data_IF_396932012024
#
_entry.id   IF_396932012024
#
_cell.length_a   1.000
_cell.length_b   1.000
_cell.length_c   1.000
_cell.angle_alpha   90.00
_cell.angle_beta   90.00
_cell.angle_gamma   90.00
#
_symmetry.space_group_name_H-M   'P 1'
#
loop_
_entity.id
_entity.type
_entity.pdbx_description
1 polymer ?
#
# COMPACT_ATOMS: atom_id res chain seq x y z
N UNK A 1 -5.80 -72.11 10.35
CA UNK A 1 -4.49 -72.08 9.18
C UNK A 1 -4.40 -70.99 8.47
N UNK A 2 -3.32 -70.94 8.46
CA UNK A 2 -2.67 -69.71 7.36
C UNK A 2 -2.43 -70.55 6.01
N UNK A 3 -3.27 -69.96 4.63
CA UNK A 3 -2.85 -70.09 3.51
C UNK A 3 -2.60 -68.53 3.08
N UNK A 4 -1.01 -68.28 3.14
CA UNK A 4 -0.05 -68.36 2.08
C UNK A 4 -0.69 -67.51 0.86
N UNK A 5 0.27 -66.17 0.19
CA UNK A 5 0.78 -65.97 -0.72
C UNK A 5 -0.01 -64.87 -1.94
N UNK A 6 0.87 -63.97 -2.40
CA UNK A 6 1.71 -63.36 -2.91
C UNK A 6 1.18 -61.67 -3.11
N UNK A 7 2.52 -60.42 -3.56
CA UNK A 7 3.79 -61.19 -4.13
C UNK A 7 4.60 -60.00 -4.68
N UNK A 8 5.23 -59.59 -4.74
CA UNK A 8 6.68 -58.53 -5.42
C UNK A 8 6.50 -56.75 -5.27
N UNK A 9 7.24 -56.95 -4.49
CA UNK A 9 8.42 -55.69 -4.85
C UNK A 9 8.43 -55.28 -6.52
N UNK A 10 8.69 -54.14 -6.99
CA UNK A 10 9.43 -54.06 -8.12
C UNK A 10 9.99 -52.64 -7.98
N UNK A 11 11.30 -53.04 -7.98
CA UNK A 11 12.12 -51.99 -8.52
C UNK A 11 12.44 -49.93 -8.22
N UNK A 12 13.02 -49.47 -7.42
CA UNK A 12 13.32 -47.79 -7.47
C UNK A 12 14.13 -47.84 -9.08
N UNK A 13 12.74 -46.83 -9.18
CA UNK A 13 13.48 -46.15 -10.85
C UNK A 13 13.43 -44.31 -9.97
N UNK A 14 14.98 -44.06 -10.07
CA UNK A 14 15.73 -43.17 -9.66
C UNK A 14 14.79 -41.76 -11.21
N UNK A 15 14.31 -41.24 -10.98
CA UNK A 15 13.68 -39.75 -11.85
C UNK A 15 14.22 -38.94 -10.86
N UNK A 16 15.57 -38.97 -10.76
CA UNK A 16 15.71 -37.18 -10.31
C UNK A 16 15.51 -36.37 -11.23
N UNK A 17 14.18 -35.77 -10.78
CA UNK A 17 13.81 -34.24 -11.68
C UNK A 17 14.17 -33.27 -10.72
N UNK A 18 15.30 -32.71 -11.37
CA UNK A 18 15.85 -31.20 -10.79
C UNK A 18 14.37 -30.11 -10.70
N UNK A 19 14.30 -30.22 -9.09
CA UNK A 19 13.91 -29.01 -8.76
C UNK A 19 14.50 -28.08 -8.51
N UNK A 20 14.45 -26.81 -9.19
CA UNK A 20 14.80 -25.11 -9.10
C UNK A 20 14.09 -25.23 -7.19
N UNK A 21 15.13 -24.65 -6.64
CA UNK A 21 14.70 -24.43 -4.98
C UNK A 21 13.79 -23.52 -5.38
N UNK A 22 12.72 -23.40 -4.58
CA UNK A 22 11.67 -22.53 -3.83
C UNK A 22 10.58 -22.81 -3.98
N UNK A 23 10.02 -23.81 -4.83
CA UNK A 23 8.52 -24.26 -4.95
C UNK A 23 8.18 -25.04 -4.11
N UNK A 24 7.56 -24.70 -2.94
CA UNK A 24 6.59 -25.48 -2.41
C UNK A 24 5.19 -26.12 -3.47
N UNK A 25 4.93 -27.44 -3.18
CA UNK A 25 3.94 -28.14 -4.45
C UNK A 25 2.44 -27.75 -3.27
N UNK A 26 1.12 -27.05 -3.36
CA UNK A 26 0.61 -26.65 -2.88
C UNK A 26 -0.65 -27.67 -2.92
N UNK A 27 -0.96 -28.71 -2.17
CA UNK A 27 -1.88 -29.70 -2.18
C UNK A 27 -3.30 -29.00 -3.38
N UNK A 28 -3.77 -29.76 -4.03
CA UNK A 28 -4.48 -29.44 -4.86
C UNK A 28 -5.97 -28.90 -3.94
N UNK A 29 -6.01 -29.42 -2.79
CA UNK A 29 -7.23 -29.22 -1.75
C UNK A 29 -7.41 -28.29 -1.33
N UNK A 30 -6.51 -27.22 -1.20
CA UNK A 30 -6.01 -26.68 -0.36
C UNK A 30 -6.46 -24.60 -1.11
N UNK A 31 -6.66 -25.06 -1.91
CA UNK A 31 -7.41 -23.81 -3.02
C UNK A 31 -8.74 -23.41 -2.29
N UNK A 32 -8.34 -21.85 -1.86
CA UNK A 32 -9.65 -21.40 -1.38
C UNK A 32 -11.03 -21.00 -2.64
N UNK A 33 -12.11 -22.06 -2.51
CA UNK A 33 -13.14 -21.81 -3.38
C UNK A 33 -13.43 -20.36 -3.56
N UNK A 34 -12.87 -19.50 -4.20
CA UNK A 34 -13.30 -18.20 -4.23
C UNK A 34 -15.27 -17.58 -4.82
N UNK A 35 -15.85 -17.20 -4.09
CA UNK A 35 -17.05 -16.76 -4.19
C UNK A 35 -16.81 -16.32 -5.53
N UNK A 36 -17.62 -16.45 -6.82
CA UNK A 36 -18.44 -15.69 -8.23
C UNK A 36 -18.35 -14.19 -7.43
N UNK A 37 -17.33 -13.27 -8.50
CA UNK A 37 -17.61 -11.86 -8.44
C UNK A 37 -19.64 -11.49 -9.06
N UNK A 38 -20.21 -10.83 -7.87
CA UNK A 38 -21.57 -11.04 -8.31
C UNK A 38 -21.71 -9.36 -8.92
N UNK A 39 -21.21 -8.63 -8.78
CA UNK A 39 -21.38 -7.28 -9.21
C UNK A 39 -19.83 -6.54 -9.23
N UNK A 40 -19.54 -5.40 -10.83
CA UNK A 40 -18.94 -4.75 -11.20
C UNK A 40 -18.68 -3.15 -11.08
N UNK A 41 -18.26 -2.82 -10.40
CA UNK A 41 -17.99 -1.33 -10.10
C UNK A 41 -16.73 -0.41 -10.72
N UNK A 42 -17.12 0.88 -10.91
CA UNK A 42 -15.96 1.55 -11.77
C UNK A 42 -17.29 3.00 -11.95
N UNK A 43 -16.00 3.94 -12.42
CA UNK A 43 -16.38 4.95 -12.99
C UNK A 43 -16.86 6.04 -11.78
N UNK A 44 -17.46 7.81 -12.32
CA UNK A 44 -18.55 8.58 -11.84
C UNK A 44 -19.76 7.76 -11.25
N UNK A 45 -20.03 8.27 -10.36
CA UNK A 45 -21.01 8.31 -9.59
C UNK A 45 -21.33 9.52 -8.92
N UNK A 46 -22.89 9.96 -9.63
CA UNK A 46 -23.65 11.24 -9.38
C UNK A 46 -24.63 10.94 -8.39
N UNK A 47 -25.13 9.96 -8.59
CA UNK A 47 -26.47 9.50 -7.53
C UNK A 47 -25.94 8.46 -6.26
N UNK A 48 -26.65 8.65 -5.67
CA UNK A 48 -26.39 7.69 -4.58
C UNK A 48 -26.58 6.25 -4.44
N UNK A 49 -26.18 5.72 -4.23
CA UNK A 49 -25.45 4.33 -4.15
C UNK A 49 -25.17 3.96 -2.83
N UNK A 50 -26.02 2.13 -3.19
CA UNK A 50 -26.08 1.51 -1.81
C UNK A 50 -25.64 0.06 -2.17
N UNK A 51 -24.46 -0.20 -1.50
CA UNK A 51 -23.79 -1.65 -1.68
C UNK A 51 -24.07 -2.84 -0.67
N UNK A 52 -25.38 -3.62 -0.82
CA UNK A 52 -26.16 -4.30 -0.11
C UNK A 52 -25.08 -5.85 -0.37
N UNK A 53 -25.46 -6.25 0.85
CA UNK A 53 -24.45 -7.57 1.38
C UNK A 53 -24.98 -8.70 0.57
N UNK A 54 -26.41 -8.46 0.00
CA UNK A 54 -26.85 -9.61 -1.03
C UNK A 54 -25.84 -9.88 -2.18
N UNK A 55 -25.17 -8.58 -2.54
CA UNK A 55 -25.06 -8.59 -3.88
C UNK A 55 -23.42 -8.52 -3.52
N UNK A 56 -22.74 -8.67 -2.52
CA UNK A 56 -21.49 -8.96 -2.52
C UNK A 56 -20.96 -10.40 -2.56
N UNK A 57 -19.82 -10.65 -3.42
CA UNK A 57 -18.66 -9.75 -3.56
C UNK A 57 -18.99 -9.08 -4.49
N UNK A 58 -18.33 -7.44 -4.29
CA UNK A 58 -17.90 -6.46 -5.76
C UNK A 58 -16.90 -6.46 -6.35
N UNK A 59 -16.28 -5.98 -7.71
CA UNK A 59 -15.09 -5.72 -8.29
C UNK A 59 -15.43 -4.44 -8.67
N UNK A 60 -13.86 -3.73 -8.14
CA UNK A 60 -13.51 -3.01 -9.00
C UNK A 60 -12.88 -2.70 -9.80
N UNK A 61 -13.19 -2.35 -10.74
CA UNK A 61 -11.88 -2.48 -12.25
C UNK A 61 -11.19 -1.42 -12.54
N UNK A 62 -12.17 -0.02 -12.16
CA UNK A 62 -11.86 1.53 -12.28
C UNK A 62 -11.82 2.10 -11.27
N UNK A 63 -11.26 3.22 -10.89
CA UNK A 63 -11.40 4.50 -9.96
C UNK A 63 -13.04 4.76 -9.75
N UNK A 64 -13.31 4.45 -8.51
CA UNK A 64 -14.86 4.72 -8.25
C UNK A 64 -14.85 5.96 -7.37
N UNK A 65 -15.46 7.00 -8.45
CA UNK A 65 -15.71 8.42 -7.57
C UNK A 65 -16.87 8.68 -7.47
N UNK A 66 -16.86 8.98 -5.92
CA UNK A 66 -18.49 9.91 -5.76
C UNK A 66 -18.27 11.37 -5.49
N UNK A 67 -19.57 11.48 -6.07
CA UNK A 67 -19.70 13.15 -7.01
C UNK A 67 -20.18 13.49 -5.65
N UNK A 68 -20.06 15.02 -5.96
CA UNK A 68 -20.78 15.89 -4.85
C UNK A 68 -21.97 16.03 -4.72
N UNK A 69 -22.90 15.68 -3.15
CA UNK A 69 -24.50 15.66 -3.74
C UNK A 69 -24.95 14.24 -3.73
N UNK A 70 -23.78 13.09 -4.15
CA UNK A 70 -24.05 11.81 -4.11
C UNK A 70 -23.24 11.06 -2.72
N UNK A 71 -23.87 10.40 -2.57
CA UNK A 71 -23.71 9.02 -1.22
C UNK A 71 -23.73 8.02 -1.26
N UNK A 72 -22.62 7.45 -1.00
CA UNK A 72 -22.22 6.15 -0.79
C UNK A 72 -22.31 5.21 0.53
N UNK A 73 -23.37 4.31 0.84
CA UNK A 73 -23.45 3.33 1.50
C UNK A 73 -23.55 2.00 1.76
N UNK A 74 -22.27 1.65 2.30
CA UNK A 74 -21.74 0.44 2.37
C UNK A 74 -22.43 -0.52 3.26
N UNK A 75 -23.02 -1.50 3.58
CA UNK A 75 -23.74 -2.17 4.52
C UNK A 75 -22.74 -3.18 5.27
N UNK A 76 -23.26 -3.37 6.37
CA UNK A 76 -22.20 -4.25 7.17
C UNK A 76 -21.57 -5.70 6.03
N UNK A 77 -20.74 -6.61 6.29
CA UNK A 77 -20.20 -7.81 5.89
C UNK A 77 -20.10 -7.47 4.21
N UNK A 78 -19.98 -6.80 3.48
CA UNK A 78 -20.27 -6.18 2.19
C UNK A 78 -18.43 -6.60 1.78
N UNK A 79 -18.56 -7.45 0.79
CA UNK A 79 -17.03 -7.76 0.71
C UNK A 79 -16.83 -6.97 -0.93
N UNK A 80 -15.85 -6.30 -1.45
CA UNK A 80 -15.29 -5.23 -1.93
C UNK A 80 -13.70 -5.99 -2.47
N UNK A 81 -13.55 -6.05 -3.93
CA UNK A 81 -12.30 -6.44 -4.11
C UNK A 81 -12.06 -5.41 -5.32
N UNK A 82 -10.57 -4.70 -4.79
CA UNK A 82 -9.88 -4.07 -5.74
C UNK A 82 -9.22 -4.53 -6.91
N UNK A 83 -9.38 -3.83 -8.30
CA UNK A 83 -8.18 -4.08 -9.10
C UNK A 83 -7.01 -3.37 -9.29
N UNK A 84 -5.82 -4.14 -9.47
CA UNK A 84 -4.73 -3.56 -9.03
C UNK A 84 -4.58 -1.76 -9.31
N UNK A 85 -3.99 -1.01 -8.41
CA UNK A 85 -4.06 0.74 -9.11
C UNK A 85 -5.29 1.22 -9.02
N UNK A 86 -6.27 0.59 -8.53
CA UNK A 86 -7.96 1.11 -8.19
C UNK A 86 -8.25 1.52 -7.08
N UNK A 87 -8.63 2.35 -6.70
CA UNK A 87 -9.45 3.47 -5.51
C UNK A 87 -10.43 3.83 -5.17
N UNK A 88 -10.79 4.47 -4.38
CA UNK A 88 -12.06 4.94 -3.82
C UNK A 88 -11.70 6.44 -3.84
N UNK A 89 -12.07 7.67 -4.14
CA UNK A 89 -12.30 8.79 -4.83
C UNK A 89 -13.69 9.71 -4.02
N UNK A 90 -13.97 9.86 -3.06
CA UNK A 90 -14.77 10.37 -2.47
C UNK A 90 -14.91 12.09 -2.13
N UNK A 91 -15.95 12.75 -3.27
CA UNK A 91 -15.84 14.25 -3.27
C UNK A 91 -17.30 14.47 -2.42
N UNK A 92 -18.16 13.38 -2.66
CA UNK A 92 -19.37 13.01 -1.98
C UNK A 92 -19.30 12.90 -0.28
N UNK A 93 -20.48 11.48 0.22
CA UNK A 93 -20.41 11.36 1.13
C UNK A 93 -19.99 9.54 1.28
N UNK A 94 -19.18 9.33 2.06
CA UNK A 94 -19.34 7.69 2.34
C UNK A 94 -19.84 7.59 4.02
N UNK A 95 -20.59 6.74 3.57
CA UNK A 95 -21.53 5.84 4.78
C UNK A 95 -20.66 4.18 4.87
N UNK A 96 -20.45 4.11 5.40
CA UNK A 96 -19.96 2.27 5.96
C UNK A 96 -20.32 2.15 7.41
N UNK A 97 -21.77 1.12 6.88
CA UNK A 97 -21.84 0.75 8.07
C UNK A 97 -21.82 -0.84 8.42
N UNK A 98 -20.81 -0.71 9.07
CA UNK A 98 -20.00 -1.87 9.91
C UNK A 98 -20.89 -2.65 11.19
N UNK A 99 -20.52 -3.20 11.31
CA UNK A 99 -21.03 -4.12 13.15
C UNK A 99 -19.55 -4.98 13.58
N UNK A 100 -19.25 -5.50 14.50
CA UNK A 100 -18.16 -6.21 14.98
C UNK A 100 -18.24 -7.77 14.76
N UNK A 101 -19.23 -8.51 14.86
CA UNK A 101 -19.73 -9.40 13.72
C UNK A 101 -19.34 -9.36 12.35
N UNK A 102 -19.70 -8.27 11.59
CA UNK A 102 -19.49 -8.58 10.01
C UNK A 102 -18.90 -7.26 9.97
N UNK A 103 -17.83 -6.94 9.68
CA UNK A 103 -17.01 -5.72 9.39
C UNK A 103 -16.91 -6.07 7.68
N UNK A 104 -17.18 -4.90 6.92
CA UNK A 104 -16.52 -4.14 5.89
C UNK A 104 -15.85 -4.79 5.50
N UNK A 105 -15.25 -5.44 4.04
CA UNK A 105 -13.94 -6.19 4.12
C UNK A 105 -13.74 -5.09 2.40
N UNK A 106 -12.58 -4.52 2.27
CA UNK A 106 -11.85 -4.07 1.06
C UNK A 106 -10.69 -4.65 0.75
N UNK A 107 -10.72 -5.50 -0.06
CA UNK A 107 -9.66 -6.03 -0.19
C UNK A 107 -8.76 -5.81 -1.67
N UNK A 108 -7.85 -6.48 -2.11
CA UNK A 108 -7.34 -6.50 -3.52
C UNK A 108 -7.95 -7.47 -4.31
N UNK A 109 -8.67 -7.52 -5.65
CA UNK A 109 -8.18 -8.64 -6.19
C UNK A 109 -7.19 -9.64 -6.85
N UNK A 110 -6.59 -10.69 -6.18
CA UNK A 110 -5.28 -11.32 -6.47
C UNK A 110 -5.74 -12.25 -7.21
N UNK A 111 -4.91 -12.13 -8.86
CA UNK A 111 -5.33 -13.45 -9.88
C UNK A 111 -3.94 -14.38 -9.09
N UNK A 112 -3.12 -13.57 -8.63
CA UNK A 112 -1.64 -14.66 -8.31
C UNK A 112 -2.04 -14.92 -7.15
N UNK A 113 -1.17 -16.19 -6.77
CA UNK A 113 -0.82 -16.67 -5.70
C UNK A 113 0.70 -16.83 -5.18
N UNK A 114 1.08 -16.27 -6.08
CA UNK A 114 3.18 -16.52 -5.71
C UNK A 114 3.07 -14.79 -5.65
N UNK A 115 3.37 -14.58 -4.22
CA UNK A 115 3.84 -12.90 -4.84
C UNK A 115 5.12 -12.48 -3.49
N UNK A 116 6.26 -11.95 -3.59
CA UNK A 116 7.33 -12.10 -3.01
C UNK A 116 6.59 -10.96 -2.04
N UNK A 117 6.85 -11.50 -0.66
CA UNK A 117 6.85 -11.04 0.84
C UNK A 117 7.27 -9.86 0.81
N UNK A 118 8.10 -9.82 0.30
CA UNK A 118 9.91 -8.57 0.53
C UNK A 118 9.23 -7.18 0.48
N UNK A 119 8.70 -6.44 1.17
CA UNK A 119 8.57 -4.69 1.18
C UNK A 119 9.61 -4.02 1.15
N UNK A 120 9.06 -3.09 0.16
CA UNK A 120 10.36 -2.02 0.16
C UNK A 120 10.42 -1.15 1.31
N UNK A 121 12.26 -0.89 1.54
CA UNK A 121 12.07 -0.01 2.38
C UNK A 121 12.47 1.23 2.13
N UNK A 122 11.75 1.91 1.34
CA UNK A 122 11.61 3.23 1.00
C UNK A 122 10.13 3.40 0.30
N UNK A 123 10.04 4.42 0.82
CA UNK A 123 8.49 4.97 0.55
C UNK A 123 8.06 6.21 -0.30
N UNK A 124 6.69 6.63 -0.88
CA UNK A 124 6.25 8.13 -0.73
C UNK A 124 5.12 8.16 0.20
N UNK A 125 5.05 9.44 0.72
CA UNK A 125 4.05 9.66 1.42
C UNK A 125 3.52 11.00 0.66
N UNK A 126 2.44 11.81 1.76
CA UNK A 126 1.64 13.11 1.15
C UNK A 126 1.77 13.04 0.05
N UNK A 127 1.79 12.87 -1.29
CA UNK A 127 1.54 12.99 -2.86
C UNK A 127 -0.13 12.95 -2.90
N UNK A 128 -0.24 13.40 -4.10
CA UNK A 128 -1.35 13.36 -4.92
C UNK A 128 -2.10 11.88 -5.55
N UNK A 129 -1.03 11.41 -5.78
CA UNK A 129 -1.13 10.18 -6.31
C UNK A 129 0.03 8.54 -5.75
N UNK A 130 -0.09 7.59 -5.75
CA UNK A 130 0.91 7.02 -5.69
C UNK A 130 2.37 6.54 -5.79
N UNK A 131 2.36 7.61 -6.93
CA UNK A 131 3.72 7.56 -8.06
C UNK A 131 4.54 9.00 -7.16
N UNK A 132 3.87 10.04 -6.51
CA UNK A 132 4.48 11.15 -6.01
C UNK A 132 4.50 11.13 -4.44
N UNK A 133 5.37 11.88 -3.90
CA UNK A 133 5.35 12.54 -2.54
C UNK A 133 6.62 12.83 -1.78
N UNK A 134 6.73 12.67 -0.51
CA UNK A 134 7.55 12.89 0.49
C UNK A 134 8.15 11.82 0.67
N UNK A 135 9.37 11.61 0.17
CA UNK A 135 10.47 10.15 0.25
C UNK A 135 10.61 10.01 2.01
N UNK A 136 10.31 8.79 2.46
CA UNK A 136 10.40 8.22 3.58
C UNK A 136 11.54 6.67 3.29
N UNK A 137 12.63 6.55 3.93
CA UNK A 137 13.62 5.27 4.49
C UNK A 137 12.74 5.03 5.86
N UNK A 138 12.74 3.22 6.11
CA UNK A 138 12.62 2.38 6.74
C UNK A 138 14.43 1.86 7.07
N UNK A 139 14.56 2.71 8.30
CA UNK A 139 16.07 2.81 9.11
C UNK A 139 15.46 2.52 10.66
N UNK A 140 16.59 1.53 10.79
CA UNK A 140 16.50 0.51 12.58
C UNK A 140 14.67 0.71 13.01
N UNK A 141 14.21 -0.11 12.17
CA UNK A 141 12.73 -0.14 12.40
C UNK A 141 11.58 1.24 12.61
N UNK A 142 12.22 2.29 12.43
CA UNK A 142 11.25 3.59 12.62
C UNK A 142 11.33 4.09 10.28
N UNK A 143 9.94 4.47 9.90
CA UNK A 143 9.85 5.62 9.02
C UNK A 143 10.78 6.48 9.17
N UNK A 144 11.41 7.17 8.37
CA UNK A 144 12.23 8.48 8.81
C UNK A 144 12.00 9.24 7.15
N UNK A 145 11.74 10.55 7.62
CA UNK A 145 11.60 11.39 5.92
C UNK A 145 13.04 11.72 5.84
N UNK A 146 13.46 11.88 4.16
CA UNK A 146 14.53 12.23 3.73
C UNK A 146 15.39 13.24 3.76
N UNK A 147 16.52 13.77 4.17
CA UNK A 147 16.25 15.87 3.78
C UNK A 147 17.71 15.85 3.28
N UNK A 148 18.45 16.05 2.33
CA UNK A 148 19.43 16.05 1.35
C UNK A 148 20.56 17.54 2.11
N UNK A 149 20.87 17.58 3.42
CA UNK A 149 21.66 18.84 3.87
C UNK A 149 21.64 19.67 2.79
N UNK A 150 21.14 20.18 2.33
CA UNK A 150 21.19 21.14 1.12
C UNK A 150 22.22 20.91 -0.23
N UNK A 151 22.01 19.80 -0.34
CA UNK A 151 23.06 19.13 -1.69
C UNK A 151 22.10 18.52 -2.32
N UNK A 152 22.60 18.75 -3.57
CA UNK A 152 21.47 18.01 -4.74
C UNK A 152 21.71 16.97 -4.76
N UNK A 153 20.84 16.00 -5.07
CA UNK A 153 20.73 14.47 -5.44
C UNK A 153 21.00 14.71 -7.36
N UNK A 154 21.92 13.73 -7.77
CA UNK A 154 21.43 13.64 -8.77
C UNK A 154 20.30 12.93 -9.96
N UNK A 155 20.39 12.95 -11.27
CA UNK A 155 19.02 11.98 -11.84
C UNK A 155 19.59 10.60 -11.44
N UNK A 156 20.68 10.23 -11.46
CA UNK A 156 21.01 9.07 -10.67
C UNK A 156 20.57 8.56 -9.31
N UNK A 157 20.46 9.26 -8.45
CA UNK A 157 20.07 8.78 -7.32
C UNK A 157 18.72 9.10 -7.40
N UNK A 158 17.76 9.95 -7.62
CA UNK A 158 16.67 10.08 -7.42
C UNK A 158 15.83 9.03 -8.59
N UNK A 159 16.62 8.59 -9.41
CA UNK A 159 16.35 7.33 -10.53
C UNK A 159 16.34 6.05 -9.81
N UNK A 160 17.11 5.96 -8.86
CA UNK A 160 17.75 4.56 -7.71
C UNK A 160 16.85 4.89 -6.86
N UNK A 161 16.30 6.26 -6.28
CA UNK A 161 15.25 5.96 -5.65
C UNK A 161 13.77 5.59 -5.52
N UNK A 162 13.50 5.87 -6.76
CA UNK A 162 12.36 4.97 -7.67
C UNK A 162 12.62 3.95 -7.48
N UNK A 163 13.66 3.57 -8.56
CA UNK A 163 13.70 1.89 -8.57
C UNK A 163 13.50 1.08 -6.93
N UNK A 164 14.00 1.44 -5.91
CA UNK A 164 14.05 1.07 -4.56
C UNK A 164 12.82 0.86 -4.00
N UNK A 165 11.67 1.20 -4.98
CA UNK A 165 10.57 1.09 -4.77
C UNK A 165 9.91 0.49 -5.51
N UNK A 166 10.78 -0.01 -6.91
CA UNK A 166 9.98 -0.48 -8.21
C UNK A 166 9.32 0.01 -8.89
N UNK A 167 9.32 1.36 -8.96
CA UNK A 167 9.38 1.93 -10.58
C UNK A 167 10.74 1.96 -11.37
N UNK A 168 10.19 1.85 -12.34
CA UNK A 168 11.60 2.06 -13.51
C UNK A 168 12.16 3.26 -13.62
N UNK A 169 11.81 4.34 -13.64
CA UNK A 169 12.30 5.93 -12.72
C UNK A 169 11.55 6.92 -12.28
N UNK A 170 12.68 8.00 -11.64
CA UNK A 170 11.74 9.00 -11.33
C UNK A 170 12.95 10.14 -10.93
N UNK A 171 12.61 11.25 -10.44
CA UNK A 171 12.33 12.31 -10.32
C UNK A 171 12.62 13.49 -9.41
N UNK A 172 12.96 14.47 -9.14
CA UNK A 172 12.83 15.61 -7.93
C UNK A 172 11.48 15.61 -8.07
N UNK A 173 10.56 16.48 -7.54
CA UNK A 173 9.35 16.89 -7.33
C UNK A 173 9.38 17.98 -6.87
N UNK A 174 9.29 18.46 -5.37
CA UNK A 174 9.24 19.17 -5.05
C UNK A 174 10.04 19.20 -3.44
N UNK A 175 10.26 20.55 -2.47
CA UNK A 175 10.21 20.47 -1.31
C UNK A 175 9.14 20.33 -0.33
N UNK A 176 8.59 19.29 0.88
CA UNK A 176 8.06 19.08 1.50
C UNK A 176 8.17 19.85 2.90
N UNK A 177 7.43 20.74 3.29
CA UNK A 177 7.59 21.12 4.24
C UNK A 177 7.62 20.11 5.86
N UNK A 178 8.44 20.18 6.52
CA UNK A 178 8.57 19.36 7.52
C UNK A 178 7.58 19.32 8.52
N UNK A 179 7.02 18.14 8.67
CA UNK A 179 6.68 17.55 9.69
C UNK A 179 7.03 17.57 10.85
N UNK A 180 7.41 17.65 12.31
CA UNK A 180 8.30 17.16 13.77
C UNK A 180 7.42 15.75 13.86
N UNK A 181 6.63 14.94 13.12
CA UNK A 181 6.53 13.55 14.01
C UNK A 181 7.50 12.86 13.66
N UNK A 182 9.10 12.82 12.93
CA UNK A 182 9.96 11.80 13.23
C UNK A 182 11.63 12.96 12.92
N UNK A 183 12.75 12.01 13.83
CA UNK A 183 13.85 12.74 13.19
C UNK A 183 14.04 12.15 11.72
N UNK A 184 14.24 13.30 11.03
CA UNK A 184 15.37 12.96 9.78
C UNK A 184 16.37 12.30 9.47
N UNK A 185 16.36 11.32 8.30
CA UNK A 185 17.45 10.73 7.68
C UNK A 185 18.48 11.68 6.55
N UNK A 186 19.52 11.82 7.61
CA UNK A 186 20.20 12.71 6.51
C UNK A 186 20.90 12.07 5.43
N UNK A 187 20.65 12.81 4.32
CA UNK A 187 21.39 11.81 2.94
C UNK A 187 21.51 13.33 1.83
N UNK A 188 22.95 13.59 2.15
CA UNK A 188 23.64 14.49 1.11
C UNK A 188 24.12 14.35 -0.23
N UNK A 189 24.56 12.56 0.07
CA UNK A 189 25.56 12.63 -1.30
C UNK A 189 25.26 10.93 -1.20
N UNK A 190 24.29 10.74 -1.56
CA UNK A 190 24.09 8.88 -1.65
C UNK A 190 24.81 8.31 -2.95
N UNK A 191 25.42 8.98 -3.92
CA UNK A 191 26.28 8.52 -4.42
C UNK A 191 26.45 7.34 -5.52
N UNK A 192 25.08 7.01 -6.02
CA UNK A 192 24.47 5.56 -6.60
C UNK A 192 25.15 5.76 -8.44
N UNK A 193 25.61 4.60 -8.32
CA UNK A 193 25.97 4.12 -9.84
C UNK A 193 24.89 3.76 -10.75
N UNK A 194 24.03 4.08 -11.95
CA UNK A 194 23.76 4.03 -13.01
C UNK A 194 22.50 2.49 -12.82
N UNK A 195 23.79 1.13 -12.30
CA UNK A 195 22.85 0.33 -12.44
C UNK A 195 22.46 -0.06 -11.05
N UNK A 196 21.96 0.59 -10.21
CA UNK A 196 21.74 0.40 -8.39
C UNK A 196 20.59 0.45 -8.56
N UNK A 197 19.65 -1.01 -8.05
CA UNK A 197 18.61 -0.76 -7.53
C UNK A 197 17.72 -0.84 -6.30
N UNK A 198 18.53 -0.50 -5.26
CA UNK A 198 18.56 -0.04 -4.42
C UNK A 198 19.25 1.21 -3.74
N UNK A 199 18.52 1.99 -3.02
CA UNK A 199 19.23 3.50 -2.79
C UNK A 199 20.16 2.80 -1.66
N UNK A 200 20.14 1.23 -0.83
CA UNK A 200 20.95 1.02 0.13
C UNK A 200 21.98 0.32 -0.52
N UNK A 201 22.17 0.09 -2.16
CA UNK A 201 23.56 -0.37 -2.89
C UNK A 201 24.27 0.77 -3.15
N UNK A 202 23.83 2.07 -2.55
CA UNK A 202 24.78 3.32 -2.86
C UNK A 202 26.21 3.35 -1.81
N UNK A 203 26.85 3.56 -2.79
CA UNK A 203 28.36 3.94 -1.55
C UNK A 203 28.09 5.03 -0.34
N UNK A 204 27.15 6.19 -0.63
CA UNK A 204 26.84 6.61 0.55
C UNK A 204 26.12 6.34 1.30
N UNK A 205 25.47 4.83 1.07
CA UNK A 205 24.86 4.08 2.22
C UNK A 205 25.44 2.66 3.05
N UNK A 206 26.62 2.54 1.93
CA UNK A 206 27.20 0.84 2.58
C UNK A 206 28.02 1.18 3.56
N UNK A 207 27.76 2.02 5.15
CA UNK A 207 27.92 2.15 6.10
C UNK A 207 26.85 2.52 7.04
N UNK A 208 26.13 1.88 7.54
CA UNK A 208 24.69 2.06 8.01
C UNK A 208 25.03 2.98 9.56
N UNK A 209 26.12 2.84 9.86
CA UNK A 209 26.85 3.60 11.15
C UNK A 209 27.02 5.09 10.91
N UNK A 210 27.26 5.41 9.29
CA UNK A 210 27.58 6.62 9.25
C UNK A 210 26.63 7.69 8.76
N UNK A 211 25.37 7.10 8.71
CA UNK A 211 23.66 7.69 8.54
C UNK A 211 23.48 8.67 9.89
N UNK A 212 23.59 9.83 9.26
CA UNK A 212 23.18 10.71 10.69
C UNK A 212 21.76 11.16 10.81
N UNK A 213 21.27 10.63 12.30
CA UNK A 213 19.92 10.82 12.44
C UNK A 213 20.16 12.00 13.08
N UNK A 214 19.12 13.08 12.93
CA UNK A 214 19.24 14.16 14.07
C UNK A 214 18.20 15.73 13.47
N UNK A 215 17.66 16.02 14.06
CA UNK A 215 16.46 17.11 14.30
C UNK A 215 17.36 18.71 13.46
N UNK A 216 18.78 18.47 13.88
CA UNK A 216 19.72 19.64 13.61
C UNK A 216 20.45 19.82 12.81
N UNK A 217 20.45 18.19 11.80
CA UNK A 217 21.32 18.40 10.85
C UNK A 217 20.66 18.45 9.47
N UNK A 218 19.96 18.62 8.81
CA UNK A 218 19.17 19.24 8.00
C UNK A 218 19.17 20.86 8.22
N UNK A 219 19.15 21.24 9.53
CA UNK A 219 18.91 22.90 9.16
C UNK A 219 17.96 23.72 8.82
N UNK A 220 16.76 22.70 9.25
CA UNK A 220 15.26 23.28 8.92
C UNK A 220 15.49 23.10 7.20
N UNK A 221 16.04 22.60 6.53
CA UNK A 221 15.37 22.46 5.25
C UNK A 221 14.40 21.28 5.29
N UNK A 222 13.77 21.52 4.05
CA UNK A 222 12.61 20.82 3.51
C UNK A 222 12.45 18.77 3.38
N UNK A 223 11.69 18.31 3.61
CA UNK A 223 11.25 17.35 3.20
C UNK A 223 11.58 16.60 1.64
N UNK A 224 13.02 16.08 1.14
CA UNK A 224 12.88 15.61 -0.20
C UNK A 224 11.70 14.71 -0.66
N UNK A 225 11.01 15.65 -1.43
CA UNK A 225 9.78 15.04 -3.10
C UNK A 225 10.49 14.28 -4.08
N UNK A 226 9.87 13.42 -4.29
CA UNK A 226 10.26 12.29 -5.45
C UNK A 226 8.58 12.51 -6.59
N UNK A 227 9.04 12.23 -7.82
CA UNK A 227 8.11 11.32 -8.65
C UNK A 227 8.21 10.40 -8.88
N UNK A 228 7.99 9.62 -9.31
CA UNK A 228 8.11 8.03 -9.90
C UNK A 228 7.37 7.64 -10.97
N UNK A 229 7.67 7.40 -12.20
CA UNK A 229 6.94 6.89 -13.91
C UNK A 229 7.74 5.52 -14.06
N UNK A 230 6.81 4.83 -14.63
CA UNK A 230 7.12 3.61 -15.39
C UNK A 230 6.06 2.51 -14.60
N UNK A 231 6.13 1.49 -15.19
CA UNK A 231 5.34 0.04 -15.09
C UNK A 231 6.16 -0.20 -13.33
N UNK A 232 5.35 -0.47 -12.74
CA UNK A 232 5.77 -1.12 -11.29
C UNK A 232 6.14 -2.74 -11.81
N UNK A 233 7.84 -2.75 -11.11
CA UNK A 233 8.44 -4.16 -11.50
C UNK A 233 8.17 -4.76 -10.66
N UNK A 234 7.75 -4.68 -9.19
CA UNK A 234 7.49 -5.06 -7.93
C UNK A 234 6.15 -6.07 -8.03
N UNK A 235 5.81 -7.00 -7.73
CA UNK A 235 4.64 -7.61 -7.85
C UNK A 235 4.15 -7.45 -6.46
N UNK A 236 4.49 -6.95 -5.22
CA UNK A 236 3.31 -6.72 -4.19
C UNK A 236 2.27 -5.75 -4.09
N UNK A 237 2.33 -4.64 -5.09
CA UNK A 237 1.38 -3.93 -5.39
C UNK A 237 0.28 -4.67 -5.51
N UNK A 238 0.14 -6.09 -5.96
CA UNK A 238 -0.79 -6.33 -6.43
C UNK A 238 -1.94 -6.97 -5.19
N UNK A 239 -0.84 -6.95 -4.19
CA UNK A 239 -2.07 -7.26 -2.64
C UNK A 239 -2.46 -5.63 -2.16
N UNK A 240 -2.35 -5.01 -2.67
CA UNK A 240 -3.10 -3.38 -2.32
C UNK A 240 -3.50 -2.57 -3.38
N UNK A 241 -4.81 -2.15 -2.71
CA UNK A 241 -5.81 -1.13 -3.31
C UNK A 241 -5.05 0.27 -3.20
N UNK A 242 -5.83 0.94 -4.03
CA UNK A 242 -5.37 2.48 -3.34
C UNK A 242 -6.14 3.63 -3.13
N UNK A 243 -6.96 2.69 -1.96
CA UNK A 243 -7.55 3.38 -0.78
C UNK A 243 -8.59 4.14 -1.30
N UNK A 244 -8.72 5.15 0.15
CA UNK A 244 -10.16 5.97 -0.22
C UNK A 244 -9.46 7.19 0.25
N UNK A 245 -9.51 8.44 -0.70
CA UNK A 245 -9.14 9.78 -0.97
C UNK A 245 -10.46 10.25 -0.67
N UNK A 246 -10.56 10.77 0.33
CA UNK A 246 -11.91 11.99 0.55
C UNK A 246 -11.24 13.32 0.29
N UNK A 247 -12.11 14.04 -0.92
CA UNK A 247 -11.25 15.46 -0.83
C UNK A 247 -12.17 16.15 0.36
N UNK A 248 -12.29 17.17 1.49
CA UNK A 248 -12.43 17.87 1.34
C UNK A 248 -13.19 18.95 0.49
N UNK A 249 -13.98 19.66 0.84
CA UNK A 249 -15.13 20.63 -0.56
C UNK A 249 -14.10 22.19 0.11
N UNK A 250 -13.37 22.46 -0.96
CA UNK A 250 -12.81 23.35 -0.76
C UNK A 250 -13.69 24.79 -1.01
N UNK A 251 -14.17 25.57 -0.17
CA UNK A 251 -15.14 26.29 0.44
C UNK A 251 -15.67 27.27 -0.81
N UNK A 252 -17.50 27.24 -0.70
CA UNK A 252 -18.53 28.32 -0.59
C UNK A 252 -19.17 28.41 0.62
N UNK A 253 -19.35 29.46 0.49
CA UNK A 253 -19.80 30.71 2.23
C UNK A 253 -21.20 29.20 2.40
N UNK A 254 -20.88 28.86 3.40
CA UNK A 254 -22.24 28.45 5.18
C UNK A 254 -21.77 28.79 6.00
N UNK A 255 -22.88 29.60 6.37
CA UNK A 255 -23.18 30.32 7.77
C UNK A 255 -23.09 28.78 9.02
N UNK A 256 -22.29 29.96 9.98
CA UNK A 256 -22.51 28.44 10.98
C UNK A 256 -23.78 27.93 11.55
N UNK A 257 -24.62 26.55 11.10
CA UNK A 257 -25.36 26.35 11.76
C UNK A 257 -24.98 25.84 13.57
N UNK A 258 -25.09 26.50 14.27
CA UNK A 258 -25.38 25.78 15.34
C UNK A 258 -25.72 24.64 15.67
N UNK A 259 -25.53 23.41 15.93
CA UNK A 259 -26.54 22.44 16.81
C UNK A 259 -26.21 20.95 15.65
N UNK A 260 -24.76 20.10 16.15
CA UNK A 260 -24.30 19.34 16.68
C UNK A 260 -23.70 18.53 17.13
N UNK A 261 -23.25 19.25 18.20
CA UNK A 261 -22.00 18.50 19.10
C UNK A 261 -22.13 17.37 19.01
N UNK A 262 -21.07 16.25 18.52
CA UNK A 262 -20.78 15.18 18.83
C UNK A 262 -20.90 14.62 20.27
N UNK A 263 -21.33 14.17 21.73
CA UNK A 263 -21.47 14.16 22.88
C UNK A 263 -20.08 13.34 22.87
N UNK A 264 -19.20 13.57 24.44
CA UNK A 264 -18.14 12.75 24.38
C UNK A 264 -18.89 11.50 25.15
N UNK A 265 -19.09 10.52 24.33
CA UNK A 265 -19.28 9.45 24.66
C UNK A 265 -18.50 8.23 24.31
N UNK A 266 -17.97 7.31 25.49
CA UNK A 266 -15.99 5.90 25.42
C UNK A 266 -16.89 5.01 24.26
N UNK A 267 -15.96 5.67 23.19
CA UNK A 267 -16.24 4.90 22.25
C UNK A 267 -14.94 4.84 21.12
N UNK A 268 -13.84 3.96 21.91
CA UNK A 268 -12.63 3.86 21.33
C UNK A 268 -12.94 2.84 20.58
N UNK A 269 -12.64 2.77 19.06
CA UNK A 269 -12.04 2.24 18.29
C UNK A 269 -13.00 1.95 16.84
N UNK A 270 -12.07 1.63 15.95
CA UNK A 270 -12.61 0.87 14.31
C UNK A 270 -13.11 2.21 13.69
N UNK A 271 -12.78 3.13 13.32
CA UNK A 271 -12.19 4.02 12.18
C UNK A 271 -10.83 4.19 12.10
N UNK A 272 -10.01 3.60 11.75
CA UNK A 272 -8.78 3.91 11.46
C UNK A 272 -8.76 4.61 9.80
N UNK A 273 -8.92 5.54 9.60
CA UNK A 273 -8.68 6.26 8.19
C UNK A 273 -7.34 6.09 7.89
N UNK A 274 -7.69 4.92 7.04
CA UNK A 274 -6.46 4.95 5.95
C UNK A 274 -6.43 6.05 4.87
N UNK A 275 -6.16 6.60 4.70
CA UNK A 275 -5.43 7.45 3.35
C UNK A 275 -4.50 6.35 2.68
N UNK A 276 -3.33 6.56 2.00
CA UNK A 276 -2.21 5.72 1.93
C UNK A 276 -1.15 6.22 3.34
N UNK A 277 -1.86 5.96 4.61
CA UNK A 277 -0.95 5.80 5.55
C UNK A 277 -0.81 4.91 5.61
N UNK A 278 0.96 4.50 5.42
CA UNK A 278 1.35 3.55 5.02
C UNK A 278 1.46 2.63 6.60
N UNK A 279 0.95 1.25 6.37
CA UNK A 279 0.66 0.28 7.56
C UNK A 279 1.19 0.97 8.95
N UNK A 280 0.14 0.79 9.95
CA UNK A 280 0.22 0.75 11.00
C UNK A 280 0.13 -1.39 11.02
N UNK A 281 1.29 -1.95 11.06
CA UNK A 281 1.48 -3.70 11.34
C UNK A 281 1.05 -2.99 13.56
N UNK A 282 -0.12 -4.34 13.22
CA UNK A 282 -0.29 -4.18 15.18
C UNK A 282 1.35 -4.35 16.10
N UNK A 283 1.60 -3.03 17.09
CA UNK A 283 2.04 -3.21 18.03
C UNK A 283 1.42 -3.90 18.77
N UNK A 284 1.80 -5.69 19.28
CA UNK A 284 0.53 -6.73 19.73
C UNK A 284 1.99 -7.01 20.90
N UNK A 285 2.42 -6.12 21.85
CA UNK A 285 2.83 -6.52 22.91
C UNK A 285 2.40 -5.20 24.49
#
# INVERSE_FOLDING_TARGET
>A
MVFDCRLLIPLLALVAGALAQGQVVIDPGLIPVRQPIQNILGGVYSNNVTLFFRNSPYRVTSDLTVEYGATLTIETGVQIYFDTGVGLKIKGTLQAIGNEFAHIQMLPYQQQLNYDDTFPKFRLIDGATVRDGRLQALFRDRWRSVCTMVTNWTSIDTTTACRSMGYSDGGFLKWHLRNNDTYPLAMPRPDCHPGANSLWDCPGFADPNAIRLSENLCQGEDDLGLVCWGAPTFQGWAKHWKGALQKEARGQDMAPQKGSRCPDTQAENQFTLFPFRYYHEKIGQ
#
